data_IF_452529107025
#
_entry.id   IF_452529107025
#
_cell.length_a   1.000
_cell.length_b   1.000
_cell.length_c   1.000
_cell.angle_alpha   90.00
_cell.angle_beta   90.00
_cell.angle_gamma   90.00
#
_symmetry.space_group_name_H-M   'P 1'
#
loop_
_entity.id
_entity.type
_entity.pdbx_description
1 polymer ?
#
# COMPACT_ATOMS: atom_id res chain seq x y z
N UNK A 1 -22.09 -81.04 0.46
CA UNK A 1 -23.43 -80.71 1.31
C UNK A 1 -23.01 -79.32 2.20
N UNK A 2 -24.04 -78.58 1.58
CA UNK A 2 -24.63 -77.72 3.30
C UNK A 2 -22.94 -76.66 3.92
N UNK A 3 -23.27 -75.32 3.06
CA UNK A 3 -23.94 -74.22 3.72
C UNK A 3 -23.13 -73.71 5.10
N UNK A 4 -23.37 -72.69 5.74
CA UNK A 4 -23.47 -71.13 5.86
C UNK A 4 -22.95 -69.82 6.27
N UNK A 5 -22.74 -68.46 5.78
CA UNK A 5 -22.59 -67.59 6.39
C UNK A 5 -21.48 -67.16 7.46
N UNK A 6 -20.89 -66.09 7.68
CA UNK A 6 -20.55 -64.76 7.09
C UNK A 6 -19.78 -64.14 8.29
N UNK A 7 -19.12 -63.06 7.56
CA UNK A 7 -19.31 -61.35 8.50
C UNK A 7 -18.02 -60.61 8.23
N UNK A 8 -18.96 -59.58 7.74
CA UNK A 8 -18.76 -58.42 7.30
C UNK A 8 -16.90 -57.76 8.35
N UNK A 9 -15.96 -57.12 7.71
CA UNK A 9 -15.28 -56.71 8.20
C UNK A 9 -14.73 -55.06 7.35
N UNK A 10 -15.49 -53.81 8.19
CA UNK A 10 -15.14 -52.55 7.24
C UNK A 10 -14.13 -52.03 8.27
N UNK A 11 -13.65 -50.95 7.74
CA UNK A 11 -12.35 -50.30 8.65
C UNK A 11 -11.34 -50.69 7.32
N UNK A 12 -10.34 -49.70 7.43
CA UNK A 12 -10.57 -47.88 7.11
C UNK A 12 -9.43 -47.23 6.30
N UNK A 13 -9.56 -45.97 5.66
CA UNK A 13 -9.20 -45.87 5.17
C UNK A 13 -7.95 -44.48 5.61
N UNK A 14 -6.58 -45.29 5.83
CA UNK A 14 -6.09 -43.77 6.33
C UNK A 14 -5.19 -43.05 5.51
N UNK A 15 -6.12 -42.06 4.60
CA UNK A 15 -5.71 -41.11 4.16
C UNK A 15 -4.92 -39.80 5.35
N UNK A 16 -3.82 -40.22 5.45
CA UNK A 16 -3.09 -39.63 6.04
C UNK A 16 -2.81 -38.14 5.14
N UNK A 17 -3.47 -37.21 5.65
CA UNK A 17 -3.78 -35.69 5.07
C UNK A 17 -2.79 -35.10 5.79
N UNK A 18 -1.43 -34.71 4.72
CA UNK A 18 -0.32 -33.71 4.93
C UNK A 18 -0.57 -32.39 5.29
N UNK A 19 -0.73 -32.10 6.38
CA UNK A 19 -1.23 -30.46 6.76
C UNK A 19 -0.04 -30.29 6.36
N UNK A 20 0.17 -29.44 5.27
CA UNK A 20 1.05 -28.38 5.23
C UNK A 20 0.87 -27.10 5.83
N UNK A 21 1.59 -27.32 6.99
CA UNK A 21 1.89 -26.09 7.58
C UNK A 21 2.89 -25.36 6.78
N UNK A 22 1.85 -24.13 6.36
CA UNK A 22 2.60 -22.98 5.74
C UNK A 22 3.02 -22.37 7.03
N UNK A 23 4.25 -22.01 6.46
CA UNK A 23 5.23 -20.81 7.22
C UNK A 23 4.07 -19.69 7.46
N UNK A 24 3.35 -19.54 8.84
CA UNK A 24 3.01 -18.12 9.38
C UNK A 24 4.25 -17.33 9.06
N UNK A 25 3.96 -16.12 8.11
CA UNK A 25 5.08 -15.40 8.26
C UNK A 25 4.65 -14.32 8.78
N UNK A 26 5.55 -14.66 10.34
CA UNK A 26 5.33 -13.50 11.16
C UNK A 26 5.58 -11.74 10.81
N UNK A 27 4.49 -11.19 10.02
CA UNK A 27 4.74 -10.00 9.73
C UNK A 27 5.52 -8.96 11.19
N UNK A 28 6.57 -9.07 10.87
CA UNK A 28 7.38 -7.88 12.10
C UNK A 28 6.45 -6.86 12.52
N UNK A 29 6.21 -6.84 13.64
CA UNK A 29 5.60 -5.25 14.46
C UNK A 29 6.83 -4.40 14.82
N UNK A 30 6.88 -3.91 13.30
CA UNK A 30 7.83 -2.68 13.34
C UNK A 30 7.39 -1.14 12.83
N UNK A 31 8.44 -0.16 13.25
CA UNK A 31 8.08 1.08 13.22
C UNK A 31 7.96 1.16 11.01
N UNK A 32 7.06 1.90 11.05
CA UNK A 32 6.83 2.54 9.43
C UNK A 32 7.46 3.98 9.45
N UNK A 33 7.68 4.06 7.61
CA UNK A 33 8.08 5.51 7.41
C UNK A 33 7.68 5.58 6.28
N UNK A 34 7.72 6.58 6.40
CA UNK A 34 7.73 7.62 4.24
C UNK A 34 8.15 8.53 4.34
N UNK A 35 8.72 9.32 3.41
CA UNK A 35 9.51 10.69 2.85
C UNK A 35 9.29 10.59 1.12
N UNK A 36 8.62 11.77 0.92
CA UNK A 36 8.87 12.39 -0.39
C UNK A 36 10.30 12.47 -0.59
N UNK A 37 10.32 12.06 -1.96
CA UNK A 37 12.00 12.25 -2.30
C UNK A 37 12.20 13.12 -3.78
N UNK A 38 10.85 13.16 -4.41
CA UNK A 38 11.12 14.40 -5.34
C UNK A 38 9.28 14.80 -6.15
N UNK A 39 9.10 15.57 -6.40
CA UNK A 39 8.05 16.05 -7.28
C UNK A 39 8.23 16.69 -8.65
N UNK A 40 7.71 16.65 -9.50
CA UNK A 40 7.91 16.74 -10.63
C UNK A 40 6.37 17.07 -11.85
N UNK A 41 6.71 18.19 -12.28
CA UNK A 41 5.46 18.73 -12.62
C UNK A 41 5.42 17.49 -14.55
N UNK A 42 4.16 17.40 -14.77
CA UNK A 42 4.14 16.63 -15.47
C UNK A 42 3.03 17.36 -16.81
N UNK A 43 2.79 17.13 -18.09
CA UNK A 43 1.23 16.95 -18.25
C UNK A 43 1.17 18.93 -18.93
N UNK A 44 1.86 20.26 -18.68
CA UNK A 44 1.76 21.12 -18.45
C UNK A 44 1.17 21.35 -17.08
N UNK A 45 1.23 20.99 -16.27
CA UNK A 45 0.58 21.12 -14.94
C UNK A 45 -0.45 20.37 -14.85
N UNK A 46 -1.13 19.80 -15.49
CA UNK A 46 -2.07 19.13 -15.35
C UNK A 46 -2.01 17.44 -14.36
N UNK A 47 -0.97 17.25 -13.87
CA UNK A 47 -0.24 15.88 -13.67
C UNK A 47 1.35 16.44 -13.12
N UNK A 48 1.70 15.94 -11.39
CA UNK A 48 2.67 15.56 -10.97
C UNK A 48 2.99 14.38 -10.68
N UNK A 49 4.16 13.81 -10.77
CA UNK A 49 4.76 12.45 -10.19
C UNK A 49 5.62 12.41 -8.82
N UNK A 50 5.13 12.27 -8.01
CA UNK A 50 5.68 11.95 -6.42
C UNK A 50 6.15 11.17 -6.21
N UNK A 51 7.39 10.83 -6.40
CA UNK A 51 8.59 9.76 -6.12
C UNK A 51 8.63 9.90 -4.41
N UNK A 52 7.99 8.59 -4.13
CA UNK A 52 8.09 8.42 -2.14
C UNK A 52 8.83 7.56 -1.91
N UNK A 53 9.78 7.57 -1.07
CA UNK A 53 9.90 6.23 -0.12
C UNK A 53 9.69 5.74 0.90
N UNK A 54 9.01 4.58 0.91
CA UNK A 54 8.98 4.23 2.04
C UNK A 54 9.65 2.46 2.87
N UNK A 55 8.91 2.87 4.47
CA UNK A 55 9.60 1.35 4.93
C UNK A 55 8.48 0.64 5.81
N UNK A 56 7.96 -0.43 5.83
CA UNK A 56 7.25 -1.06 6.82
C UNK A 56 7.62 -2.55 6.89
N UNK A 57 7.23 -3.07 8.03
CA UNK A 57 7.41 -4.05 8.06
C UNK A 57 7.09 -5.23 7.15
N UNK A 58 8.26 -6.15 6.58
CA UNK A 58 7.98 -7.55 5.88
C UNK A 58 7.13 -8.24 6.10
N UNK A 59 5.78 -8.38 5.25
CA UNK A 59 4.48 -9.56 4.93
C UNK A 59 3.28 -8.54 5.52
N UNK A 60 3.58 -7.25 6.23
CA UNK A 60 2.49 -6.31 6.25
C UNK A 60 2.10 -5.57 4.54
N UNK A 61 0.98 -4.84 5.06
CA UNK A 61 0.74 -3.98 3.35
C UNK A 61 0.55 -2.44 3.97
N UNK A 62 0.91 -1.55 3.16
CA UNK A 62 0.99 -0.40 2.99
C UNK A 62 -0.27 0.01 2.11
N UNK A 63 -1.05 1.17 2.74
CA UNK A 63 -1.68 2.20 1.48
C UNK A 63 -1.33 3.61 1.61
N UNK A 64 -0.88 3.94 0.71
CA UNK A 64 -0.51 5.44 0.85
C UNK A 64 -1.41 6.08 0.02
N UNK A 65 -1.77 7.03 0.32
CA UNK A 65 -2.86 8.36 0.22
C UNK A 65 -1.88 9.46 -0.02
N UNK A 66 -1.62 10.57 -1.34
CA UNK A 66 -1.11 11.79 -1.05
C UNK A 66 -1.88 12.64 -1.93
N UNK A 67 -1.99 13.64 -1.41
CA UNK A 67 -2.72 14.88 -1.84
C UNK A 67 -1.96 16.07 -1.97
N UNK A 68 -1.74 16.70 -2.99
CA UNK A 68 -0.48 17.67 -3.30
C UNK A 68 -1.76 19.31 -3.67
N UNK A 69 -1.45 19.87 -2.61
CA UNK A 69 -2.11 21.64 -2.92
C UNK A 69 -1.13 22.51 -3.28
N UNK A 70 -1.50 23.18 -4.43
CA UNK A 70 -0.18 24.05 -4.57
C UNK A 70 -1.36 25.85 -4.71
N UNK A 71 -0.97 26.72 -4.57
CA UNK A 71 -1.52 27.75 -4.59
C UNK A 71 -1.00 28.49 -6.35
N UNK A 72 -2.04 29.22 -7.11
CA UNK A 72 -1.36 29.54 -8.30
C UNK A 72 -2.44 30.21 -8.38
N UNK A 73 -2.12 31.58 -8.07
CA UNK A 73 -2.39 32.69 -8.04
C UNK A 73 -3.42 33.18 -7.17
N UNK A 74 -4.98 33.40 -7.20
CA UNK A 74 -6.22 33.23 -7.21
C UNK A 74 -6.53 31.98 -6.38
N UNK A 75 -6.11 31.11 -7.31
CA UNK A 75 -6.42 29.51 -7.35
C UNK A 75 -6.51 28.66 -6.98
N UNK A 76 -6.46 27.26 -6.63
CA UNK A 76 -5.79 26.52 -5.67
C UNK A 76 -5.94 25.25 -7.45
N UNK A 77 -4.67 24.79 -7.26
CA UNK A 77 -4.47 22.86 -7.47
C UNK A 77 -4.46 22.43 -6.71
N UNK A 78 -5.05 21.09 -6.57
CA UNK A 78 -4.94 20.35 -6.36
C UNK A 78 -5.27 18.60 -6.62
N UNK A 79 -4.54 17.83 -6.13
CA UNK A 79 -4.67 16.41 -6.61
C UNK A 79 -4.52 15.32 -5.61
N UNK A 80 -4.84 13.96 -5.88
CA UNK A 80 -4.89 12.78 -4.89
C UNK A 80 -4.93 11.84 -5.41
N UNK A 81 -3.92 11.39 -4.98
CA UNK A 81 -3.79 9.76 -5.71
C UNK A 81 -3.32 8.69 -4.80
N UNK A 82 -3.96 7.36 -4.82
CA UNK A 82 -3.27 6.10 -3.72
C UNK A 82 -3.02 5.18 -4.46
N UNK A 83 -1.99 4.47 -3.32
CA UNK A 83 -1.32 3.13 -4.35
C UNK A 83 -1.10 2.19 -3.23
N UNK A 84 -1.99 0.89 -3.31
CA UNK A 84 -1.28 -0.11 -2.22
C UNK A 84 -0.48 -1.07 -2.62
N UNK A 85 0.82 -1.71 -1.96
CA UNK A 85 2.01 -2.28 -2.27
C UNK A 85 1.94 -2.96 -1.11
N UNK A 86 2.45 -4.17 -1.41
CA UNK A 86 3.34 -5.38 0.21
C UNK A 86 4.67 -5.08 0.71
N UNK A 87 4.61 -4.68 1.90
CA UNK A 87 6.19 -4.83 2.80
C UNK A 87 7.11 -5.65 2.49
N UNK A 88 8.63 -5.38 1.81
CA UNK A 88 9.39 -6.08 1.81
C UNK A 88 10.20 -5.82 3.22
N UNK A 89 10.22 -5.31 3.96
CA UNK A 89 10.48 -4.95 5.40
C UNK A 89 11.95 -3.96 5.20
N UNK A 90 12.73 -3.61 3.70
CA UNK A 90 13.33 -2.92 3.36
C UNK A 90 12.59 -1.69 2.69
N UNK A 91 13.57 -0.75 2.69
CA UNK A 91 13.07 1.02 1.94
C UNK A 91 12.80 0.75 0.64
N UNK A 92 11.44 0.90 0.44
CA UNK A 92 11.57 0.77 -1.23
C UNK A 92 10.26 2.11 -2.04
N UNK A 93 11.35 2.56 -3.42
CA UNK A 93 10.68 3.84 -3.82
C UNK A 93 9.33 3.08 -4.98
N UNK A 94 8.66 4.33 -5.08
CA UNK A 94 7.48 3.98 -5.82
C UNK A 94 6.76 5.30 -6.21
N UNK A 95 6.30 5.28 -6.99
CA UNK A 95 5.82 6.84 -8.25
C UNK A 95 4.22 6.46 -7.65
N UNK A 96 3.80 7.37 -7.42
CA UNK A 96 2.00 8.45 -7.24
C UNK A 96 2.21 9.38 -8.89
N UNK A 97 1.16 8.57 -9.57
CA UNK A 97 0.96 10.28 -10.20
C UNK A 97 -0.51 10.59 -10.22
N UNK A 98 -0.49 11.66 -9.16
CA UNK A 98 -1.16 12.76 -8.89
C UNK A 98 -1.75 13.61 -10.06
N UNK A 99 -2.85 13.56 -10.61
CA UNK A 99 -3.52 14.34 -11.75
C UNK A 99 -4.42 15.60 -10.80
N UNK A 100 -4.52 16.91 -11.65
CA UNK A 100 -5.25 17.82 -10.57
C UNK A 100 -6.71 17.38 -11.02
N UNK A 101 -7.30 17.84 -9.98
CA UNK A 101 -9.06 18.16 -10.09
C UNK A 101 -9.28 19.30 -11.18
N UNK A 102 -10.01 18.27 -12.01
CA UNK A 102 -10.73 19.55 -13.25
C UNK A 102 -11.02 20.89 -12.70
N UNK A 103 -11.84 20.91 -11.55
CA UNK A 103 -12.22 22.42 -11.20
C UNK A 103 -11.37 23.10 -10.82
N UNK A 104 -9.71 22.76 -10.12
CA UNK A 104 -9.14 23.55 -9.92
C UNK A 104 -8.52 24.07 -10.79
N UNK A 105 -6.90 24.29 -10.74
CA UNK A 105 -5.82 25.16 -11.37
C UNK A 105 -4.88 23.98 -11.75
N UNK A 106 -4.20 24.31 -12.51
CA UNK A 106 -2.93 23.34 -12.78
C UNK A 106 -1.91 23.57 -11.97
N UNK A 107 -1.12 22.60 -11.51
CA UNK A 107 -0.08 22.67 -11.35
C UNK A 107 1.22 23.79 -11.53
N UNK A 108 1.95 24.22 -10.81
CA UNK A 108 2.94 25.02 -11.33
C UNK A 108 4.05 24.89 -10.38
N UNK A 109 5.05 25.28 -11.38
CA UNK A 109 6.44 24.60 -10.13
C UNK A 109 6.64 26.13 -9.61
N UNK A 110 7.06 25.67 -8.37
CA UNK A 110 7.20 26.21 -6.87
C UNK A 110 6.76 25.74 -5.42
N UNK A 111 6.82 26.04 -4.38
CA UNK A 111 6.20 25.19 -3.21
C UNK A 111 4.75 25.41 -2.80
N UNK A 112 4.29 24.34 -2.55
CA UNK A 112 3.29 23.18 -2.17
C UNK A 112 3.12 22.42 -1.16
N UNK A 113 2.38 22.39 -0.68
CA UNK A 113 2.11 21.32 0.65
C UNK A 113 1.56 19.55 -0.09
N UNK A 114 2.38 18.70 0.75
CA UNK A 114 1.89 17.26 0.27
C UNK A 114 1.44 16.84 1.82
N UNK A 115 0.13 16.57 1.46
CA UNK A 115 -0.67 15.27 2.81
C UNK A 115 -0.41 13.97 1.79
N UNK A 116 0.23 13.42 3.44
CA UNK A 116 0.22 11.87 3.31
C UNK A 116 -0.52 11.06 4.31
N UNK A 117 -1.16 10.29 3.93
CA UNK A 117 -1.76 9.68 4.91
C UNK A 117 -1.54 8.03 4.45
N UNK A 118 -0.59 7.51 5.19
CA UNK A 118 -0.50 5.99 5.05
C UNK A 118 -0.72 5.30 6.31
N UNK A 119 -1.09 4.18 5.84
CA UNK A 119 -2.03 2.55 6.21
C UNK A 119 -1.71 1.84 6.43
N UNK A 120 -0.84 1.20 7.49
CA UNK A 120 -0.24 -0.37 7.27
C UNK A 120 -1.03 -0.80 8.18
N UNK A 121 -1.01 -2.35 7.13
CA UNK A 121 -2.08 -3.15 7.99
C UNK A 121 -0.89 -4.70 7.83
N UNK A 122 -1.49 -5.39 9.22
CA UNK A 122 -0.79 -6.64 9.24
C UNK A 122 -1.57 -7.48 9.70
N UNK A 123 -1.75 -8.80 10.10
CA UNK A 123 -1.94 -10.15 9.83
C UNK A 123 -3.37 -9.86 11.51
N UNK A 124 -2.88 -8.43 12.38
CA UNK A 124 -3.55 -8.72 13.56
C UNK A 124 -4.16 -7.10 13.48
N UNK A 125 -3.94 -6.00 13.26
CA UNK A 125 -3.99 -4.51 13.25
C UNK A 125 -3.72 -3.86 11.78
N UNK A 126 -4.34 -2.64 12.13
CA UNK A 126 -4.24 -1.43 10.97
C UNK A 126 -4.04 -0.17 11.76
N UNK A 127 -2.84 0.24 11.61
CA UNK A 127 -2.43 1.78 11.85
C UNK A 127 -1.92 2.42 10.85
N UNK A 128 -3.34 3.64 10.52
CA UNK A 128 -3.00 5.06 10.20
C UNK A 128 -2.54 6.24 10.69
N UNK A 129 -1.15 6.93 10.03
CA UNK A 129 -0.53 7.95 10.02
C UNK A 129 -0.55 9.13 8.99
N UNK A 130 -1.01 10.16 9.70
CA UNK A 130 -1.25 11.29 8.29
C UNK A 130 0.04 12.14 9.26
N UNK A 131 0.75 13.12 7.65
CA UNK A 131 1.72 13.88 8.41
C UNK A 131 1.06 14.95 6.71
N UNK A 132 1.64 16.26 6.89
CA UNK A 132 1.95 17.02 5.99
C UNK A 132 3.12 17.31 5.69
N UNK A 133 3.81 17.93 4.75
CA UNK A 133 4.84 17.94 4.42
C UNK A 133 5.46 19.43 3.49
N UNK A 134 5.92 20.20 3.65
CA UNK A 134 6.25 21.44 2.97
C UNK A 134 6.98 20.99 1.64
N UNK A 135 6.61 20.64 0.56
CA UNK A 135 7.46 20.41 -0.71
C UNK A 135 7.91 21.28 -1.89
N UNK A 136 8.35 21.16 -2.64
CA UNK A 136 8.92 22.31 -4.15
C UNK A 136 8.54 20.98 -5.62
N UNK A 137 7.78 21.54 -6.17
CA UNK A 137 7.00 21.31 -7.64
C UNK A 137 8.42 21.66 -8.52
N UNK A 138 9.30 20.61 -9.19
CA UNK A 138 9.97 20.88 -10.09
C UNK A 138 9.49 21.22 -11.69
#
# INVERSE_FOLDING_TARGET
MRRILAFSGFLAAVVTGSLLVAPAANAATGPSSTRIDSVDRRQQGDRVLVNLSYNCPAGARIQLVVTVTAANGTRIAQGTRQKRVDCTGDWTATELRVDRDLAGAVFIVGAATARTVRTVCDDTSCETISFDETIRIS
#
